data_IF_452628211252
#
_entry.id   IF_452628211252
#
_cell.length_a   1.000
_cell.length_b   1.000
_cell.length_c   1.000
_cell.angle_alpha   90.00
_cell.angle_beta   90.00
_cell.angle_gamma   90.00
#
_symmetry.space_group_name_H-M   'P 1'
#
loop_
_entity.id
_entity.type
_entity.pdbx_description
1 polymer ?
#
# COMPACT_ATOMS: atom_id res chain seq x y z
N UNK A 1 -18.19 -60.23 -14.74
CA UNK A 1 -19.70 -59.65 -15.30
C UNK A 1 -20.25 -58.36 -14.20
N UNK A 2 -20.48 -58.95 -12.77
CA UNK A 2 -20.91 -58.76 -11.08
C UNK A 2 -19.76 -57.05 -10.96
N UNK A 3 -18.22 -57.10 -11.30
CA UNK A 3 -17.52 -56.10 -10.95
C UNK A 3 -17.55 -55.27 -11.97
N UNK A 4 -17.80 -55.09 -13.02
CA UNK A 4 -18.41 -54.54 -13.92
C UNK A 4 -19.27 -53.67 -14.00
N UNK A 5 -20.42 -53.74 -13.25
CA UNK A 5 -22.00 -53.21 -12.65
C UNK A 5 -21.34 -52.53 -11.85
N UNK A 6 -20.52 -53.08 -10.70
CA UNK A 6 -20.35 -52.41 -9.52
C UNK A 6 -19.68 -51.01 -9.84
N UNK A 7 -18.45 -51.28 -11.09
CA UNK A 7 -17.84 -50.31 -11.21
C UNK A 7 -18.34 -48.89 -11.97
N UNK A 8 -19.35 -49.30 -12.75
CA UNK A 8 -19.96 -48.79 -13.64
C UNK A 8 -21.03 -47.82 -12.76
N UNK A 9 -21.66 -48.29 -11.84
CA UNK A 9 -22.80 -47.61 -10.90
C UNK A 9 -21.55 -46.91 -10.02
N UNK A 10 -20.51 -47.08 -9.33
CA UNK A 10 -19.69 -46.38 -8.37
C UNK A 10 -19.17 -44.65 -9.68
N UNK A 11 -18.68 -44.86 -10.43
CA UNK A 11 -18.47 -44.44 -11.77
C UNK A 11 -20.03 -43.23 -12.01
N UNK A 12 -21.09 -43.78 -12.46
CA UNK A 12 -22.10 -43.08 -11.98
C UNK A 12 -22.34 -41.97 -11.06
N UNK A 13 -22.49 -42.53 -9.63
CA UNK A 13 -22.57 -42.03 -8.27
C UNK A 13 -21.44 -40.88 -8.71
N UNK A 14 -20.28 -41.29 -8.60
CA UNK A 14 -19.62 -40.07 -8.84
C UNK A 14 -19.74 -38.98 -9.76
N UNK A 15 -20.32 -39.39 -10.96
CA UNK A 15 -20.25 -38.24 -11.80
C UNK A 15 -21.89 -37.64 -11.55
N UNK A 16 -22.61 -37.91 -10.83
CA UNK A 16 -23.55 -37.28 -10.13
C UNK A 16 -23.62 -36.31 -9.26
N UNK A 17 -22.14 -36.85 -8.36
CA UNK A 17 -22.06 -35.83 -6.81
C UNK A 17 -21.28 -34.69 -7.61
N UNK A 18 -20.49 -35.23 -8.53
CA UNK A 18 -19.84 -33.59 -9.29
C UNK A 18 -20.66 -33.42 -9.69
N UNK A 19 -21.73 -33.22 -10.52
CA UNK A 19 -22.83 -32.63 -11.26
C UNK A 19 -23.54 -31.55 -10.33
N UNK A 20 -24.14 -32.79 -8.89
CA UNK A 20 -24.23 -31.52 -7.98
C UNK A 20 -23.94 -30.58 -7.47
N UNK A 21 -22.07 -30.74 -7.10
CA UNK A 21 -21.71 -30.20 -6.72
C UNK A 21 -21.28 -28.58 -7.65
N UNK A 22 -21.08 -29.09 -9.23
CA UNK A 22 -20.81 -28.03 -9.83
C UNK A 22 -22.46 -27.24 -10.25
N UNK A 23 -23.86 -27.54 -10.23
CA UNK A 23 -24.47 -26.91 -10.04
C UNK A 23 -24.76 -25.86 -9.24
N UNK A 24 -24.61 -26.29 -7.61
CA UNK A 24 -24.80 -25.35 -6.85
C UNK A 24 -23.73 -23.87 -6.78
N UNK A 25 -22.78 -24.45 -7.66
CA UNK A 25 -21.35 -23.18 -7.54
C UNK A 25 -22.08 -22.11 -8.39
N UNK A 26 -22.65 -23.58 -9.62
CA UNK A 26 -22.83 -22.28 -11.14
C UNK A 26 -24.41 -21.27 -10.40
N UNK A 27 -24.93 -21.77 -9.79
CA UNK A 27 -26.42 -21.18 -9.21
C UNK A 27 -25.77 -19.94 -8.13
N UNK A 28 -25.05 -20.40 -7.32
CA UNK A 28 -24.13 -18.97 -6.81
C UNK A 28 -24.50 -17.88 -7.31
N UNK A 29 -23.71 -18.02 -8.37
CA UNK A 29 -23.71 -16.41 -9.27
C UNK A 29 -24.67 -16.00 -9.37
N UNK A 30 -25.95 -16.33 -9.84
CA UNK A 30 -27.22 -15.40 -10.13
C UNK A 30 -27.94 -15.70 -8.76
N UNK A 31 -27.54 -15.93 -7.61
CA UNK A 31 -28.66 -16.30 -6.54
C UNK A 31 -28.73 -14.66 -6.02
N UNK A 32 -30.06 -14.27 -5.31
CA UNK A 32 -30.16 -12.66 -5.14
C UNK A 32 -30.16 -12.04 -6.07
N UNK A 33 -30.56 -10.91 -5.57
CA UNK A 33 -30.53 -9.21 -5.90
C UNK A 33 -29.35 -8.63 -6.87
N UNK A 34 -29.44 -8.73 -8.18
CA UNK A 34 -28.07 -8.03 -8.31
C UNK A 34 -27.71 -6.70 -8.09
N UNK A 35 -26.02 -6.79 -7.40
CA UNK A 35 -25.83 -5.58 -7.11
C UNK A 35 -25.82 -4.14 -7.82
N UNK A 36 -26.29 -4.73 -9.60
CA UNK A 36 -26.49 -3.51 -10.68
C UNK A 36 -27.70 -2.82 -9.95
N UNK A 37 -28.65 -3.89 -10.27
CA UNK A 37 -29.96 -3.50 -9.44
C UNK A 37 -30.18 -2.95 -8.30
N UNK A 38 -29.44 -2.94 -7.45
CA UNK A 38 -29.80 -2.46 -5.73
C UNK A 38 -28.93 -1.04 -6.23
N UNK A 39 -27.70 -1.25 -7.02
CA UNK A 39 -27.25 0.67 -7.11
C UNK A 39 -28.00 1.53 -8.01
N UNK A 40 -28.44 0.83 -9.04
CA UNK A 40 -29.52 1.49 -10.33
C UNK A 40 -31.05 2.11 -9.49
N UNK A 41 -31.47 1.09 -8.89
CA UNK A 41 -32.87 1.77 -8.42
C UNK A 41 -32.86 1.52 -7.16
N UNK A 42 -32.00 1.06 -5.72
CA UNK A 42 -32.47 1.10 -4.39
C UNK A 42 -32.19 2.48 -4.42
N UNK A 43 -32.65 2.87 -3.09
CA UNK A 43 -32.21 4.40 -2.32
C UNK A 43 -31.38 4.29 -1.34
N UNK A 44 -30.09 5.08 -1.92
CA UNK A 44 -29.29 5.45 -0.94
C UNK A 44 -29.26 6.11 0.51
N UNK A 45 -28.78 5.51 0.92
CA UNK A 45 -28.93 6.15 2.83
C UNK A 45 -27.78 6.81 3.02
N UNK A 46 -28.56 8.63 2.81
CA UNK A 46 -27.18 9.47 2.92
C UNK A 46 -25.81 8.98 2.13
N UNK A 47 -24.52 9.47 2.36
CA UNK A 47 -23.44 9.43 2.00
C UNK A 47 -23.01 7.64 2.49
N UNK A 48 -23.66 7.15 2.15
CA UNK A 48 -22.65 5.35 3.22
C UNK A 48 -22.84 3.91 2.18
N UNK A 49 -22.38 3.51 2.88
CA UNK A 49 -22.17 2.04 1.92
C UNK A 49 -24.31 1.37 1.70
N UNK A 50 -24.76 1.90 2.60
CA UNK A 50 -26.18 1.42 2.33
C UNK A 50 -26.92 2.00 1.70
N UNK A 51 -27.83 1.02 1.32
CA UNK A 51 -29.00 0.99 0.04
C UNK A 51 -30.24 0.29 0.56
N UNK A 52 -31.42 0.67 0.50
CA UNK A 52 -32.62 0.46 0.95
C UNK A 52 -33.44 -0.16 -0.50
N UNK A 53 -33.54 -1.13 -0.35
CA UNK A 53 -34.08 -1.89 -1.93
C UNK A 53 -35.16 -3.22 -1.64
N UNK A 54 -36.30 -3.09 -2.09
CA UNK A 54 -37.72 -3.50 -1.82
C UNK A 54 -38.12 -4.20 -0.39
N UNK A 55 -37.70 -3.03 0.44
CA UNK A 55 -37.97 -3.36 1.89
C UNK A 55 -36.89 -4.05 2.75
N UNK A 56 -35.90 -4.12 2.21
CA UNK A 56 -35.01 -4.35 2.89
C UNK A 56 -33.48 -3.59 2.47
N UNK A 57 -32.83 -3.35 3.83
CA UNK A 57 -31.12 -3.00 3.99
C UNK A 57 -29.93 -3.83 3.15
N UNK A 58 -29.29 -3.54 2.23
CA UNK A 58 -28.45 -4.10 2.10
C UNK A 58 -27.17 -2.86 2.51
N UNK A 59 -25.77 -3.36 2.71
CA UNK A 59 -24.45 -2.76 3.20
C UNK A 59 -23.77 -3.54 1.79
N UNK A 60 -22.86 -2.37 1.13
CA UNK A 60 -21.62 -2.79 0.40
C UNK A 60 -20.59 -3.19 0.66
N UNK A 61 -20.03 -4.57 0.57
CA UNK A 61 -18.48 -4.78 0.97
C UNK A 61 -17.98 -4.66 -0.27
N UNK A 62 -16.82 -3.76 0.05
CA UNK A 62 -15.62 -3.79 -0.94
C UNK A 62 -15.08 -5.36 -1.39
N UNK A 63 -14.77 -5.72 -2.61
CA UNK A 63 -14.50 -7.20 -3.32
C UNK A 63 -14.89 -8.24 -2.81
N UNK A 64 -16.46 -8.05 -2.16
CA UNK A 64 -17.50 -8.91 -1.87
C UNK A 64 -18.78 -8.92 -2.44
N UNK A 65 -19.69 -7.66 -2.84
CA UNK A 65 -20.82 -7.13 -3.49
C UNK A 65 -21.73 -6.64 -2.37
N UNK A 66 -22.71 -6.35 -2.28
CA UNK A 66 -23.69 -5.93 -1.75
C UNK A 66 -24.05 -7.53 -0.56
N UNK A 67 -24.56 -6.92 0.65
CA UNK A 67 -25.20 -8.23 1.46
C UNK A 67 -26.20 -7.34 2.18
N UNK A 68 -27.18 -8.35 2.12
CA UNK A 68 -28.60 -8.21 2.45
C UNK A 68 -28.11 -8.14 4.12
N UNK A 69 -29.20 -6.98 5.12
CA UNK A 69 -28.92 -7.28 6.34
C UNK A 69 -30.01 -7.42 7.00
N UNK A 70 -30.66 -9.04 7.09
CA UNK A 70 -31.93 -9.77 7.57
C UNK A 70 -32.98 -9.32 8.75
N UNK A 71 -32.11 -9.02 9.52
CA UNK A 71 -32.51 -8.35 11.09
C UNK A 71 -32.74 -6.50 10.95
N UNK A 72 -32.47 -6.04 9.70
CA UNK A 72 -32.75 -4.55 10.09
C UNK A 72 -33.80 -4.10 9.77
N UNK A 73 -34.58 -3.25 9.95
CA UNK A 73 -35.34 -2.44 10.09
C UNK A 73 -35.63 -1.31 9.13
N UNK A 74 -35.97 -1.40 7.70
CA UNK A 74 -35.85 -0.47 6.68
C UNK A 74 -36.17 0.81 6.83
N UNK A 75 -37.19 1.09 7.80
CA UNK A 75 -38.47 2.02 7.95
C UNK A 75 -37.07 2.84 8.59
N UNK A 76 -36.49 2.35 9.79
CA UNK A 76 -36.17 3.18 10.70
C UNK A 76 -34.45 2.97 10.77
N UNK A 77 -34.11 2.91 9.91
CA UNK A 77 -33.00 2.60 9.38
C UNK A 77 -31.96 3.90 9.24
N UNK A 78 -30.82 4.23 10.00
CA UNK A 78 -29.99 5.67 9.36
C UNK A 78 -28.62 5.20 10.42
N UNK A 79 -28.22 6.74 9.57
CA UNK A 79 -26.90 6.77 9.85
C UNK A 79 -26.60 7.83 11.45
N UNK A 80 -25.70 7.45 11.74
CA UNK A 80 -25.37 8.89 13.02
C UNK A 80 -25.31 9.97 12.68
N UNK A 81 -24.67 10.30 11.35
CA UNK A 81 -23.79 11.15 10.89
C UNK A 81 -23.70 10.74 9.55
N UNK A 82 -24.85 11.82 8.58
CA UNK A 82 -25.11 11.72 7.41
C UNK A 82 -23.64 12.40 6.21
N UNK A 83 -22.65 13.37 7.13
CA UNK A 83 -21.91 14.24 6.59
C UNK A 83 -20.36 13.88 6.63
N UNK A 84 -20.66 12.82 7.15
CA UNK A 84 -18.85 12.23 7.73
C UNK A 84 -18.54 10.68 6.82
N UNK A 85 -17.65 11.24 5.65
CA UNK A 85 -17.33 10.28 4.98
C UNK A 85 -16.44 9.45 5.59
N UNK A 86 -15.98 9.55 7.35
CA UNK A 86 -15.17 8.41 7.50
C UNK A 86 -16.02 7.43 8.01
N UNK A 87 -16.94 7.52 8.66
CA UNK A 87 -18.69 6.72 9.68
C UNK A 87 -19.35 5.85 8.40
N UNK A 88 -19.06 6.13 7.23
CA UNK A 88 -20.20 5.88 6.20
C UNK A 88 -20.56 4.18 6.94
N UNK A 89 -20.16 3.59 7.41
CA UNK A 89 -19.89 2.12 7.53
C UNK A 89 -20.84 1.72 8.47
N UNK A 90 -21.29 2.76 9.81
CA UNK A 90 -21.48 2.59 10.75
C UNK A 90 -23.66 3.18 10.63
N UNK A 91 -24.35 1.99 11.15
CA UNK A 91 -25.50 2.32 10.63
C UNK A 91 -26.29 2.00 11.72
N UNK A 92 -27.68 2.27 12.46
CA UNK A 92 -28.62 1.86 13.46
C UNK A 92 -29.91 1.86 13.05
N UNK A 93 -30.89 0.84 13.29
CA UNK A 93 -32.28 1.08 13.68
C UNK A 93 -32.67 1.24 14.51
N UNK A 94 -34.24 1.31 15.26
CA UNK A 94 -35.00 0.93 16.42
C UNK A 94 -34.74 -0.42 17.28
N UNK A 95 -34.19 -1.27 16.62
CA UNK A 95 -33.52 -2.50 17.30
C UNK A 95 -32.02 -2.73 17.12
N UNK A 96 -31.50 -2.27 16.47
CA UNK A 96 -29.94 -2.69 16.53
C UNK A 96 -29.05 -1.33 16.28
N UNK A 97 -27.56 -1.94 16.19
CA UNK A 97 -26.54 -1.16 15.31
C UNK A 97 -25.67 -1.89 14.41
N UNK A 98 -24.67 -1.53 13.46
CA UNK A 98 -24.46 -2.24 12.32
C UNK A 98 -22.89 -1.79 12.48
N UNK A 99 -21.76 -2.85 12.02
CA UNK A 99 -20.67 -2.26 11.43
C UNK A 99 -20.58 -3.39 10.75
N UNK A 100 -20.44 -2.46 9.08
CA UNK A 100 -21.10 -2.92 7.76
C UNK A 100 -22.15 -4.00 7.45
N UNK A 101 -22.52 -4.94 7.33
CA UNK A 101 -23.39 -5.76 7.31
C UNK A 101 -23.91 -6.50 8.51
N UNK A 102 -23.17 -6.05 9.51
CA UNK A 102 -22.62 -7.50 11.08
C UNK A 102 -23.31 -6.81 12.16
N UNK A 103 -24.71 -7.17 12.73
CA UNK A 103 -25.16 -6.12 13.98
C UNK A 103 -23.92 -6.67 14.95
N UNK A 104 -23.59 -5.47 15.78
CA UNK A 104 -23.00 -5.34 16.85
C UNK A 104 -24.15 -5.64 18.15
N UNK A 105 -23.49 -6.99 18.80
CA UNK A 105 -23.96 -7.23 19.97
C UNK A 105 -23.60 -6.28 20.87
N UNK A 106 -25.04 -6.55 21.62
CA UNK A 106 -25.64 -5.73 22.94
C UNK A 106 -25.02 -4.41 23.08
N UNK A 107 -25.00 -3.45 21.78
CA UNK A 107 -25.16 -2.58 21.34
C UNK A 107 -26.24 -1.39 21.29
N UNK A 108 -26.39 -0.75 22.36
CA UNK A 108 -27.94 0.37 22.42
C UNK A 108 -28.35 1.12 21.25
N UNK A 109 -28.92 0.86 19.81
CA UNK A 109 -28.89 1.89 18.86
C UNK A 109 -29.45 3.17 19.28
N UNK A 110 -30.40 3.25 20.59
CA UNK A 110 -31.08 4.27 21.34
C UNK A 110 -30.23 5.43 22.06
N UNK A 111 -28.62 5.11 22.14
CA UNK A 111 -27.91 5.78 22.67
C UNK A 111 -26.19 6.19 21.84
N UNK A 112 -26.67 5.26 21.20
CA UNK A 112 -25.49 5.58 19.81
C UNK A 112 -24.53 7.16 19.74
N UNK A 113 -23.85 7.04 19.74
CA UNK A 113 -23.04 8.41 19.24
C UNK A 113 -21.56 7.97 18.69
N UNK A 114 -21.43 8.80 17.85
CA UNK A 114 -19.70 8.81 16.77
C UNK A 114 -19.17 9.65 17.81
N UNK A 115 -17.99 9.06 18.03
CA UNK A 115 -16.91 9.80 18.77
C UNK A 115 -15.78 10.26 17.90
N UNK A 116 -15.82 10.27 16.58
CA UNK A 116 -14.79 10.61 15.36
C UNK A 116 -13.84 9.48 15.32
N UNK A 117 -13.04 9.20 14.40
CA UNK A 117 -12.01 8.18 13.72
C UNK A 117 -12.53 6.88 13.93
N UNK A 118 -13.70 6.76 13.65
CA UNK A 118 -14.34 5.63 13.42
C UNK A 118 -14.56 4.58 14.88
N UNK A 119 -15.10 5.22 15.48
CA UNK A 119 -15.61 5.11 16.51
C UNK A 119 -16.39 5.22 16.97
N UNK A 120 -17.50 4.61 17.85
CA UNK A 120 -18.52 4.37 17.96
C UNK A 120 -19.17 3.73 19.42
N UNK A 121 -19.80 4.92 19.95
CA UNK A 121 -20.44 4.20 21.63
C UNK A 121 -21.68 4.56 21.18
N UNK A 122 -22.47 3.46 22.79
CA UNK A 122 -23.65 3.42 23.23
C UNK A 122 -23.31 4.05 24.97
N UNK A 123 -22.94 4.73 25.10
CA UNK A 123 -22.66 4.92 26.46
C UNK A 123 -22.02 3.56 27.36
N UNK A 124 -22.56 2.81 27.06
CA UNK A 124 -21.89 1.28 27.75
C UNK A 124 -21.11 0.53 27.38
N UNK A 125 -21.02 0.29 26.04
CA UNK A 125 -19.94 -0.36 25.14
C UNK A 125 -19.44 0.86 24.27
N UNK A 126 -17.99 0.88 23.58
CA UNK A 126 -17.29 1.39 22.72
C UNK A 126 -16.95 0.58 21.41
N UNK A 127 -16.73 0.66 20.31
CA UNK A 127 -16.51 -0.36 19.65
C UNK A 127 -15.60 0.72 18.40
N UNK A 128 -14.39 0.53 17.39
CA UNK A 128 -13.80 0.81 17.19
C UNK A 128 -14.65 -0.20 15.42
N UNK A 129 -15.38 0.32 14.48
CA UNK A 129 -15.48 0.38 13.19
C UNK A 129 -14.82 0.43 11.62
N UNK A 130 -14.21 -0.63 11.55
CA UNK A 130 -13.23 -0.08 10.66
C UNK A 130 -14.15 0.43 8.87
N UNK A 131 -12.95 1.52 8.01
CA UNK A 131 -13.91 2.29 7.05
C UNK A 131 -13.67 1.45 5.89
N UNK A 132 -12.77 0.35 6.35
CA UNK A 132 -12.63 -0.69 4.80
C UNK A 132 -13.01 -1.90 5.32
N UNK A 133 -13.13 -2.59 4.24
CA UNK A 133 -13.15 -3.76 4.28
C UNK A 133 -12.09 -5.06 4.53
N UNK A 134 -11.64 -5.89 5.03
CA UNK A 134 -10.69 -6.87 5.02
C UNK A 134 -10.94 -7.87 4.56
N UNK A 135 -10.36 -9.17 4.49
CA UNK A 135 -10.17 -10.56 3.88
C UNK A 135 -10.77 -11.19 5.27
N UNK A 136 -11.99 -11.83 5.06
CA UNK A 136 -12.77 -12.77 7.02
C UNK A 136 -12.06 -13.92 7.22
N UNK A 137 -10.62 -13.97 7.99
CA UNK A 137 -10.08 -14.88 7.85
C UNK A 137 -10.43 -16.12 9.01
N UNK A 138 -11.94 -15.61 9.23
CA UNK A 138 -12.54 -16.80 9.76
C UNK A 138 -13.72 -17.82 9.12
N UNK A 139 -13.49 -17.16 8.10
CA UNK A 139 -13.76 -18.13 7.11
C UNK A 139 -13.59 -19.01 6.19
N UNK A 140 -12.85 -20.24 6.49
CA UNK A 140 -12.16 -21.73 6.20
C UNK A 140 -12.46 -21.85 4.61
N UNK A 141 -11.65 -22.49 3.80
CA UNK A 141 -12.13 -22.56 2.17
C UNK A 141 -13.07 -23.50 1.84
N UNK A 142 -12.61 -24.54 2.93
CA UNK A 142 -14.03 -25.32 2.97
C UNK A 142 -15.52 -24.79 3.23
N UNK A 143 -15.06 -24.17 4.18
CA UNK A 143 -16.59 -23.17 4.97
C UNK A 143 -17.21 -22.65 3.16
N UNK A 144 -16.24 -21.63 2.67
CA UNK A 144 -17.04 -20.73 2.05
C UNK A 144 -17.52 -22.14 0.62
N UNK A 145 -16.54 -22.53 -0.20
CA UNK A 145 -17.14 -23.65 -0.86
C UNK A 145 -18.50 -24.19 -0.27
N UNK A 146 -18.78 -24.86 0.76
CA UNK A 146 -19.96 -25.06 1.22
C UNK A 146 -20.79 -24.18 1.13
N UNK A 147 -20.84 -22.90 1.86
CA UNK A 147 -21.55 -21.90 2.01
C UNK A 147 -21.98 -21.23 0.37
N UNK A 148 -21.02 -21.04 -0.88
CA UNK A 148 -21.39 -21.01 -2.08
C UNK A 148 -22.62 -22.19 -2.52
N UNK A 149 -22.26 -23.41 -2.30
CA UNK A 149 -23.10 -24.30 -2.65
C UNK A 149 -24.21 -24.12 -2.08
N UNK A 150 -24.14 -24.34 -0.68
CA UNK A 150 -25.44 -23.96 -0.63
C UNK A 150 -26.57 -23.00 -0.69
N UNK A 151 -25.92 -21.62 -0.91
CA UNK A 151 -25.93 -20.81 -1.36
C UNK A 151 -26.62 -20.34 -2.68
N UNK A 152 -25.93 -20.82 -3.74
CA UNK A 152 -26.53 -21.32 -4.96
C UNK A 152 -28.07 -22.53 -5.28
N UNK A 153 -28.07 -23.05 -3.92
CA UNK A 153 -29.39 -23.99 -3.79
C UNK A 153 -30.88 -22.82 -3.09
N UNK A 154 -30.00 -21.14 -2.49
CA UNK A 154 -31.28 -21.11 -2.00
C UNK A 154 -30.98 -21.53 -0.62
N UNK A 155 -30.67 -22.24 0.03
CA UNK A 155 -30.51 -22.89 0.98
C UNK A 155 -29.41 -22.66 2.61
N UNK A 156 -28.62 -21.60 1.79
CA UNK A 156 -27.86 -20.47 2.93
C UNK A 156 -27.52 -19.29 2.60
N UNK A 157 -27.33 -18.20 3.47
CA UNK A 157 -26.72 -16.88 3.25
C UNK A 157 -25.49 -16.82 2.04
N UNK A 158 -25.11 -16.17 1.65
CA UNK A 158 -24.01 -16.03 0.61
C UNK A 158 -22.96 -15.67 1.34
N UNK A 159 -21.69 -16.70 1.19
CA UNK A 159 -20.31 -16.54 1.87
C UNK A 159 -19.75 -14.70 2.19
N UNK A 160 -19.40 -14.83 3.12
CA UNK A 160 -18.77 -13.41 3.36
C UNK A 160 -17.25 -13.71 3.90
N UNK A 161 -16.68 -13.53 2.95
CA UNK A 161 -14.85 -13.42 2.30
C UNK A 161 -14.14 -12.17 3.09
N UNK A 162 -15.29 -11.41 2.83
CA UNK A 162 -14.60 -10.00 3.55
C UNK A 162 -15.71 -9.41 4.22
N UNK A 163 -14.70 -8.65 5.43
CA UNK A 163 -16.11 -7.78 6.53
C UNK A 163 -15.30 -6.36 6.78
N UNK A 164 -16.35 -5.53 7.44
CA UNK A 164 -15.97 -4.65 8.70
C UNK A 164 -15.30 -4.80 9.77
N UNK A 165 -14.13 -5.26 10.05
CA UNK A 165 -13.44 -4.76 11.27
C UNK A 165 -14.45 -4.39 11.90
N UNK A 166 -14.63 -4.87 12.74
CA UNK A 166 -15.26 -4.67 14.28
C UNK A 166 -14.27 -4.73 15.50
N UNK A 167 -14.07 -4.12 16.59
CA UNK A 167 -13.33 -4.63 17.63
C UNK A 167 -14.02 -3.84 18.93
N UNK A 168 -14.72 -4.18 19.58
CA UNK A 168 -14.93 -3.82 21.08
C UNK A 168 -13.49 -3.07 21.99
N UNK A 169 -13.92 -2.30 22.50
CA UNK A 169 -12.75 -1.59 23.34
C UNK A 169 -12.96 -1.86 24.96
N UNK A 170 -11.68 -2.12 25.53
CA UNK A 170 -12.50 -2.60 27.24
C UNK A 170 -12.77 -1.91 27.94
N UNK A 171 -14.02 -1.77 28.65
CA UNK A 171 -14.41 -0.40 29.80
C UNK A 171 -13.44 0.15 30.27
N UNK A 172 -13.79 1.60 30.35
CA UNK A 172 -13.39 2.53 30.64
C UNK A 172 -13.93 3.21 31.65
N UNK A 173 -13.65 3.45 33.31
CA UNK A 173 -14.34 4.39 33.73
C UNK A 173 -14.59 5.75 32.92
N UNK A 174 -13.70 6.61 32.66
CA UNK A 174 -14.06 7.50 31.39
C UNK A 174 -14.06 7.49 30.04
N UNK A 175 -14.81 8.54 29.04
CA UNK A 175 -15.44 8.10 28.00
C UNK A 175 -14.31 8.41 26.99
N UNK A 176 -14.23 7.55 25.85
CA UNK A 176 -13.36 7.57 24.72
C UNK A 176 -13.94 9.03 24.29
N UNK A 177 -12.37 9.55 23.76
CA UNK A 177 -12.73 10.69 22.95
C UNK A 177 -11.42 10.19 21.88
N UNK A 178 -11.54 11.17 20.43
CA UNK A 178 -11.25 10.91 19.72
C UNK A 178 -9.50 11.63 19.73
N UNK A 179 -8.38 11.23 19.59
CA UNK A 179 -6.65 11.69 19.37
C UNK A 179 -6.67 11.78 18.37
N UNK A 180 -5.80 12.82 18.09
CA UNK A 180 -5.02 13.46 16.70
C UNK A 180 -6.23 13.12 15.58
N UNK A 181 -5.82 13.34 14.31
CA UNK A 181 -6.25 12.60 13.06
C UNK A 181 -6.57 11.33 12.79
N UNK A 182 -7.59 11.00 12.76
CA UNK A 182 -8.02 9.59 12.15
C UNK A 182 -7.60 8.06 13.22
N UNK A 183 -8.19 7.32 13.40
CA UNK A 183 -7.84 5.58 13.67
C UNK A 183 -7.44 5.76 15.20
N UNK A 184 -7.32 6.84 15.97
CA UNK A 184 -6.58 7.17 17.57
C UNK A 184 -8.00 7.68 17.96
N UNK A 185 -8.24 6.65 19.29
CA UNK A 185 -8.94 7.36 20.73
C UNK A 185 -8.31 6.96 21.82
N UNK A 186 -8.71 7.68 22.84
CA UNK A 186 -8.31 7.90 24.27
C UNK A 186 -9.57 7.92 24.88
N UNK A 187 -9.17 6.76 26.39
CA UNK A 187 -9.97 7.34 27.39
C UNK A 187 -9.39 7.89 28.43
N UNK A 188 -8.04 8.34 28.55
CA UNK A 188 -7.06 9.88 28.88
C UNK A 188 -6.19 9.05 29.75
N UNK A 189 -6.40 7.81 29.96
CA UNK A 189 -4.75 6.93 30.29
C UNK A 189 -4.44 6.00 29.28
N UNK A 190 -5.26 5.35 28.76
CA UNK A 190 -4.92 4.43 27.43
C UNK A 190 -5.03 4.48 25.74
N UNK A 191 -4.24 4.77 25.08
CA UNK A 191 -4.17 4.93 23.54
C UNK A 191 -4.63 4.05 22.80
N UNK A 192 -5.66 3.75 22.13
CA UNK A 192 -6.20 3.04 20.80
C UNK A 192 -5.80 3.25 19.51
N UNK A 193 -5.32 2.62 18.25
CA UNK A 193 -5.19 2.54 17.23
C UNK A 193 -5.98 1.31 16.84
N UNK A 194 -7.18 1.48 16.02
CA UNK A 194 -8.00 1.12 15.23
C UNK A 194 -8.35 0.01 16.15
N UNK A 195 -8.88 0.09 17.18
CA UNK A 195 -9.42 -0.69 18.41
C UNK A 195 -8.32 -1.45 18.70
N UNK A 196 -7.26 -1.17 18.66
CA UNK A 196 -5.79 -2.38 19.23
C UNK A 196 -5.09 -0.98 20.33
N UNK A 197 -4.12 -1.79 21.43
CA UNK A 197 -4.05 -0.80 22.65
C UNK A 197 -2.74 -0.69 21.83
N UNK A 198 -2.31 0.59 22.28
CA UNK A 198 -0.79 1.39 21.82
C UNK A 198 -0.36 1.10 23.91
N UNK A 199 0.67 0.35 23.80
CA UNK A 199 1.23 0.40 25.18
C UNK A 199 2.30 1.27 25.42
N UNK A 200 2.21 2.09 26.76
CA UNK A 200 3.12 3.15 27.12
C UNK A 200 2.83 4.41 26.78
N UNK A 201 1.53 4.21 25.36
CA UNK A 201 1.40 5.40 24.65
C UNK A 201 0.75 6.95 26.08
N UNK A 202 1.70 7.87 25.87
CA UNK A 202 0.84 9.29 26.80
C UNK A 202 -0.24 9.63 25.69
N UNK A 203 -1.37 9.69 26.23
CA UNK A 203 -2.54 10.46 25.48
C UNK A 203 -2.27 11.88 25.67
N UNK A 204 -1.74 12.41 26.41
CA UNK A 204 -1.24 14.07 26.57
C UNK A 204 -0.24 14.70 25.76
N UNK A 205 0.71 13.65 25.63
CA UNK A 205 2.04 13.84 24.51
C UNK A 205 2.03 13.54 22.81
N UNK A 206 1.19 12.67 22.79
CA UNK A 206 0.96 11.83 21.45
C UNK A 206 1.25 12.87 20.47
N UNK A 207 2.21 12.86 19.15
CA UNK A 207 1.84 13.71 18.23
C UNK A 207 2.42 12.35 17.24
N UNK A 208 1.63 13.12 16.04
CA UNK A 208 2.37 12.68 14.52
C UNK A 208 3.67 12.86 14.16
N UNK A 209 4.31 11.95 13.34
CA UNK A 209 5.89 12.01 13.38
C UNK A 209 5.47 12.93 11.53
N UNK A 210 6.17 13.72 11.34
CA UNK A 210 5.97 14.49 10.46
C UNK A 210 6.65 13.85 8.93
N UNK A 211 5.85 13.97 8.02
CA UNK A 211 6.53 13.06 6.57
C UNK A 211 6.72 13.70 5.56
N UNK A 212 8.14 13.78 5.21
CA UNK A 212 8.48 14.51 4.10
C UNK A 212 7.80 14.22 3.26
N UNK A 213 7.34 14.71 2.16
CA UNK A 213 7.62 14.55 0.73
C UNK A 213 8.08 14.91 -0.47
N UNK A 214 7.69 14.48 -1.46
CA UNK A 214 8.73 15.31 -2.67
C UNK A 214 8.85 16.10 -3.13
N UNK A 215 8.00 16.93 -2.75
CA UNK A 215 8.18 18.52 -3.17
C UNK A 215 8.86 19.22 -2.06
N UNK A 216 9.10 18.87 -0.97
CA UNK A 216 9.80 18.89 0.65
C UNK A 216 8.99 19.42 1.15
N UNK A 217 7.29 19.66 1.18
CA UNK A 217 6.51 19.94 2.42
C UNK A 217 6.64 18.61 3.22
N UNK A 218 6.54 18.85 4.15
CA UNK A 218 5.87 18.06 4.99
C UNK A 218 4.60 18.24 5.88
N UNK A 219 3.78 16.90 5.81
CA UNK A 219 2.47 16.45 6.11
C UNK A 219 2.66 15.56 7.30
N UNK A 220 1.41 15.52 7.87
CA UNK A 220 1.22 15.04 9.23
C UNK A 220 1.14 13.20 8.71
N UNK A 221 1.74 12.36 9.57
CA UNK A 221 2.03 11.01 8.97
C UNK A 221 0.85 10.30 9.76
N UNK A 222 -0.06 9.81 9.28
CA UNK A 222 -1.54 8.92 9.56
C UNK A 222 -0.43 7.04 10.31
N UNK A 223 -0.09 7.34 10.24
CA UNK A 223 0.92 5.80 10.65
C UNK A 223 2.43 5.75 11.49
N UNK A 224 3.08 7.22 11.57
CA UNK A 224 3.67 6.81 12.62
C UNK A 224 4.09 8.39 14.06
N UNK A 225 3.57 7.58 14.86
CA UNK A 225 3.67 8.92 16.08
C UNK A 225 4.71 8.62 17.04
N UNK A 226 5.33 9.76 18.08
CA UNK A 226 5.83 9.70 19.60
C UNK A 226 5.20 10.76 20.36
N UNK A 227 5.71 10.27 21.52
CA UNK A 227 5.39 10.67 22.70
C UNK A 227 6.72 11.79 23.31
N UNK A 228 6.44 11.67 24.47
CA UNK A 228 8.11 12.09 25.31
C UNK A 228 9.13 10.90 25.15
N UNK A 229 8.76 10.16 25.24
CA UNK A 229 9.63 8.82 25.51
C UNK A 229 9.93 7.73 24.85
N UNK A 230 8.52 7.52 23.77
CA UNK A 230 8.42 6.14 23.08
C UNK A 230 8.00 7.12 21.37
N UNK A 231 8.09 5.85 20.76
CA UNK A 231 7.97 6.01 18.96
C UNK A 231 7.58 5.21 18.78
N UNK A 232 6.10 5.15 18.11
CA UNK A 232 5.13 4.03 17.66
C UNK A 232 4.89 3.97 16.20
N UNK A 233 5.01 2.75 15.25
CA UNK A 233 4.42 2.47 13.98
C UNK A 233 2.66 2.02 14.43
N UNK A 234 2.04 2.58 14.16
CA UNK A 234 0.39 2.26 14.29
C UNK A 234 0.42 2.25 15.74
N UNK A 235 -0.36 0.39 16.19
CA UNK A 235 -0.06 0.64 17.55
C UNK A 235 1.51 -0.03 18.35
N UNK A 236 2.38 -0.50 17.57
CA UNK A 236 3.41 -1.01 17.58
C UNK A 236 4.91 0.17 18.12
N UNK A 237 5.07 -0.30 19.33
CA UNK A 237 6.03 0.10 20.68
C UNK A 237 7.02 -0.22 19.12
N UNK A 238 8.11 0.91 18.58
CA UNK A 238 8.95 0.99 18.57
C UNK A 238 9.88 1.30 19.56
N UNK A 239 11.75 0.05 19.25
CA UNK A 239 13.03 0.40 19.59
C UNK A 239 13.72 1.77 19.40
N UNK A 240 12.80 2.83 19.31
CA UNK A 240 13.91 4.22 18.79
C UNK A 240 13.74 5.03 19.43
N UNK A 241 14.49 5.76 20.23
CA UNK A 241 14.38 6.66 21.61
C UNK A 241 13.32 7.92 20.92
N UNK A 242 12.53 8.69 21.31
CA UNK A 242 11.66 9.99 21.13
C UNK A 242 12.67 11.15 20.70
N UNK A 243 12.94 11.85 20.00
CA UNK A 243 13.02 13.10 20.04
C UNK A 243 12.27 13.85 18.64
N UNK A 244 12.56 15.25 18.64
CA UNK A 244 11.92 15.99 17.36
C UNK A 244 12.49 16.04 15.73
N UNK A 245 13.46 15.59 16.02
CA UNK A 245 14.46 15.41 14.72
C UNK A 245 13.90 14.27 14.12
N UNK A 246 12.93 12.93 14.15
CA UNK A 246 12.93 12.31 13.92
C UNK A 246 11.37 12.58 12.66
N UNK A 247 11.84 12.09 11.38
CA UNK A 247 10.90 12.08 10.06
C UNK A 247 10.25 10.95 9.62
N UNK A 248 9.34 10.71 8.92
CA UNK A 248 8.82 9.88 7.90
C UNK A 248 9.25 10.34 6.55
N UNK A 249 9.87 9.40 5.60
CA UNK A 249 9.41 9.65 4.19
C UNK A 249 8.77 8.20 3.31
N UNK A 250 8.07 8.91 2.57
CA UNK A 250 7.44 8.02 1.48
C UNK A 250 7.94 8.28 0.18
N UNK A 251 8.33 7.24 -0.53
CA UNK A 251 9.05 6.82 -1.53
C UNK A 251 8.34 6.86 -2.76
N UNK A 252 8.22 8.25 -3.83
CA UNK A 252 7.30 7.95 -4.62
C UNK A 252 7.77 6.93 -6.00
N UNK A 253 6.53 6.07 -6.10
CA UNK A 253 6.93 4.71 -7.14
C UNK A 253 7.55 3.68 -6.59
N UNK A 254 7.42 3.56 -5.34
CA UNK A 254 7.47 2.14 -4.36
C UNK A 254 6.71 1.74 -3.73
N UNK A 255 5.52 1.79 -4.04
CA UNK A 255 4.17 1.18 -3.28
C UNK A 255 4.00 1.94 -2.08
N UNK A 256 4.10 3.79 -1.76
CA UNK A 256 3.74 4.52 -0.63
C UNK A 256 4.35 3.55 0.64
N UNK A 257 5.60 2.98 0.28
CA UNK A 257 6.66 2.61 1.54
C UNK A 257 6.82 3.70 2.57
N UNK A 258 6.39 3.64 3.81
CA UNK A 258 6.65 4.34 4.99
C UNK A 258 7.90 4.12 5.63
N UNK A 259 9.25 4.89 5.40
CA UNK A 259 10.32 4.63 6.68
C UNK A 259 10.28 5.83 7.72
N UNK A 260 10.67 5.41 8.85
CA UNK A 260 10.90 6.15 10.32
C UNK A 260 12.68 6.32 9.87
N UNK A 261 12.98 8.05 9.72
CA UNK A 261 14.33 8.10 9.83
C UNK A 261 14.59 8.27 11.30
N UNK A 262 15.42 8.45 12.13
CA UNK A 262 16.47 9.18 13.17
C UNK A 262 17.87 9.48 12.50
N UNK A 263 17.80 11.21 12.24
CA UNK A 263 18.67 11.56 11.40
C UNK A 263 20.05 12.16 12.88
N UNK A 264 20.03 11.51 14.12
CA UNK A 264 20.91 11.12 14.82
C UNK A 264 21.93 10.60 15.13
N UNK A 265 20.90 8.89 15.03
CA UNK A 265 21.56 8.05 15.04
C UNK A 265 22.10 7.38 13.99
N UNK A 266 21.21 8.10 12.78
CA UNK A 266 21.23 6.93 11.77
C UNK A 266 20.41 5.95 11.78
N UNK A 267 19.36 5.35 12.47
CA UNK A 267 18.86 3.99 12.85
C UNK A 267 17.28 4.71 11.60
N UNK A 268 16.66 3.63 10.66
CA UNK A 268 15.78 3.48 10.38
C UNK A 268 15.24 2.42 10.54
N UNK A 269 13.57 3.00 10.60
CA UNK A 269 11.87 1.30 9.99
C UNK A 269 11.37 2.06 9.35
N UNK A 270 11.65 0.68 8.47
CA UNK A 270 10.12 0.17 7.77
C UNK A 270 9.12 -0.45 8.48
N UNK A 271 8.15 0.85 8.77
CA UNK A 271 6.56 -0.16 9.37
C UNK A 271 7.46 -0.05 10.79
N UNK A 272 7.09 -1.32 11.70
CA UNK A 272 7.24 -1.56 12.87
C UNK A 272 8.62 -2.37 12.62
N UNK A 273 9.05 -2.32 11.63
CA UNK A 273 10.55 -3.61 11.23
C UNK A 273 11.84 -2.34 11.53
N UNK A 274 12.75 -2.38 12.44
CA UNK A 274 13.70 -1.25 12.86
C UNK A 274 14.98 -2.23 12.14
N UNK A 275 15.94 -1.62 11.52
CA UNK A 275 17.18 -2.03 10.63
C UNK A 275 18.03 -2.11 11.49
N UNK A 276 18.88 -3.23 11.35
CA UNK A 276 19.72 -3.52 12.60
C UNK A 276 20.90 -2.41 13.27
N UNK A 277 21.10 -2.16 14.20
CA UNK A 277 21.95 -1.06 14.67
C UNK A 277 23.03 -1.39 14.36
N UNK A 278 23.32 -2.61 14.26
CA UNK A 278 25.23 -2.91 14.18
C UNK A 278 25.49 -2.32 12.80
N UNK A 279 24.99 -2.19 11.89
CA UNK A 279 24.90 -1.54 10.89
C UNK A 279 25.10 -0.09 10.10
N UNK A 280 23.97 0.83 11.68
CA UNK A 280 23.74 2.06 11.67
C UNK A 280 25.44 2.85 11.69
N UNK A 281 25.22 3.74 11.26
CA UNK A 281 24.23 4.75 10.86
C UNK A 281 23.93 4.66 8.85
N UNK A 282 22.44 4.22 8.92
CA UNK A 282 21.74 4.24 7.41
C UNK A 282 21.58 5.64 6.91
N UNK A 283 22.09 5.76 5.61
CA UNK A 283 21.55 7.21 4.85
C UNK A 283 21.12 6.46 3.27
N UNK A 284 19.61 6.71 3.22
CA UNK A 284 18.79 6.76 2.00
C UNK A 284 19.83 7.36 0.76
N UNK A 285 20.15 6.11 -0.03
CA UNK A 285 21.00 6.95 -1.58
C UNK A 285 20.25 7.75 -1.93
N UNK A 286 18.70 7.57 -2.46
CA UNK A 286 17.81 8.97 -2.89
C UNK A 286 16.53 8.68 -2.72
N UNK A 287 16.13 9.86 -2.89
CA UNK A 287 14.82 10.06 -1.93
C UNK A 287 13.27 9.96 -4.16
N UNK A 288 14.18 9.29 -4.95
CA UNK A 288 13.61 9.72 -6.71
C UNK A 288 13.41 7.89 -6.55
N UNK A 289 12.24 7.36 -7.11
CA UNK A 289 11.63 6.87 -7.72
C UNK A 289 11.53 5.69 -8.71
N UNK A 290 12.22 6.69 -9.64
CA UNK A 290 11.14 6.60 -10.95
C UNK A 290 12.23 5.09 -11.40
N UNK A 291 13.24 5.24 -11.15
CA UNK A 291 14.18 3.65 -11.90
C UNK A 291 14.69 3.19 -10.34
N UNK A 292 13.62 2.44 -9.88
CA UNK A 292 13.79 1.77 -8.46
C UNK A 292 12.82 1.05 -8.01
N UNK A 293 13.16 -0.35 -7.69
CA UNK A 293 12.19 -0.99 -7.29
C UNK A 293 12.06 -1.27 -5.61
N UNK A 294 13.33 -0.82 -5.21
CA UNK A 294 13.68 -1.10 -3.71
C UNK A 294 14.54 -0.14 -2.74
N UNK A 295 13.75 0.76 -2.10
CA UNK A 295 15.14 1.97 -1.25
C UNK A 295 16.48 1.01 -0.95
N UNK A 296 17.50 2.21 -1.21
CA UNK A 296 18.76 1.46 -0.74
C UNK A 296 19.28 2.41 0.58
N UNK A 297 19.23 1.71 1.24
CA UNK A 297 19.83 2.57 2.43
C UNK A 297 21.61 1.95 2.58
N UNK A 298 22.62 2.74 2.58
CA UNK A 298 23.71 2.86 2.61
C UNK A 298 24.23 2.80 3.82
N UNK A 299 25.47 2.33 4.43
CA UNK A 299 25.96 1.89 5.70
C UNK A 299 27.76 1.47 5.31
N UNK A 300 28.39 1.43 6.44
CA UNK A 300 29.64 1.37 6.70
C UNK A 300 29.85 0.13 6.07
N UNK A 301 28.62 -0.85 6.33
CA UNK A 301 28.95 -2.51 6.22
C UNK A 301 28.22 -3.26 5.39
N UNK A 302 27.94 -2.32 4.37
CA UNK A 302 27.13 -2.58 3.14
C UNK A 302 25.54 -1.27 2.60
N UNK A 303 25.13 -2.35 1.72
CA UNK A 303 23.88 -1.04 0.92
C UNK A 303 22.61 -2.35 1.56
N UNK A 304 21.76 -2.01 2.06
CA UNK A 304 20.76 -2.25 2.76
C UNK A 304 19.14 -2.29 2.01
N UNK A 305 18.17 -3.19 1.83
CA UNK A 305 16.66 -2.68 1.46
C UNK A 305 16.28 -3.30 2.48
N UNK A 306 14.64 -3.26 2.29
CA UNK A 306 13.71 -3.96 2.50
C UNK A 306 13.16 -4.92 1.78
N UNK A 307 12.96 -6.68 1.87
CA UNK A 307 12.77 -7.14 1.14
C UNK A 307 11.11 -7.55 1.36
N UNK A 308 10.17 -6.97 0.54
CA UNK A 308 8.74 -6.93 0.87
C UNK A 308 8.26 -8.28 0.96
N UNK A 309 8.45 -9.31 -0.13
CA UNK A 309 7.95 -10.51 0.66
C UNK A 309 8.55 -11.63 1.20
N UNK A 310 9.29 -11.25 2.22
CA UNK A 310 9.73 -11.83 3.24
C UNK A 310 9.46 -10.90 4.89
N UNK A 311 9.27 -9.42 4.03
CA UNK A 311 9.35 -8.74 5.35
C UNK A 311 10.48 -8.48 6.53
N UNK A 312 11.44 -8.58 5.70
CA UNK A 312 13.24 -8.42 6.47
C UNK A 312 13.94 -7.29 5.87
N UNK A 313 14.77 -7.50 6.44
CA UNK A 313 15.69 -6.54 6.27
C UNK A 313 17.16 -6.93 5.47
N UNK A 314 17.57 -6.92 4.28
CA UNK A 314 18.44 -7.66 3.39
C UNK A 314 19.76 -6.47 3.18
N UNK A 315 20.97 -7.36 3.41
CA UNK A 315 22.02 -6.80 3.26
C UNK A 315 22.12 -7.10 1.28
N UNK A 316 21.80 -5.96 0.38
CA UNK A 316 22.70 -6.34 -0.92
C UNK A 316 23.85 -6.75 -1.45
N UNK A 317 24.70 -5.99 -0.79
CA UNK A 317 26.46 -6.00 -1.01
C UNK A 317 27.38 -5.19 -0.44
N UNK A 318 28.35 -5.14 -0.61
CA UNK A 318 29.14 -4.04 -0.34
C UNK A 318 28.92 -2.57 -0.69
N UNK A 319 28.83 -1.31 -0.01
CA UNK A 319 28.74 -0.13 -0.14
C UNK A 319 29.82 0.89 -0.82
N UNK A 320 30.05 0.71 -2.33
CA UNK A 320 30.80 1.31 -3.07
C UNK A 320 31.62 2.52 -2.42
N UNK A 321 30.84 3.22 -1.85
CA UNK A 321 30.88 4.72 -1.16
C UNK A 321 31.39 5.10 0.45
N UNK A 322 31.63 4.03 0.81
CA UNK A 322 32.32 4.77 2.14
C UNK A 322 33.13 5.39 2.25
N UNK A 323 33.99 6.28 1.69
CA UNK A 323 34.59 6.91 1.57
C UNK A 323 35.00 8.41 0.66
N UNK A 324 34.41 9.21 1.53
CA UNK A 324 34.31 10.80 0.17
C UNK A 324 32.71 10.79 0.21
N UNK A 325 32.40 12.70 -0.50
CA UNK A 325 31.04 12.34 -0.79
C UNK A 325 30.44 11.55 -2.26
N UNK A 326 29.18 11.51 -1.91
CA UNK A 326 28.45 10.98 -2.53
C UNK A 326 27.35 12.13 -3.50
N UNK A 327 27.31 12.65 -4.30
CA UNK A 327 26.69 13.72 -4.94
C UNK A 327 25.58 13.45 -5.41
N UNK A 328 24.07 13.14 -5.51
CA UNK A 328 22.94 13.03 -6.30
C UNK A 328 22.87 14.61 -7.00
N UNK A 329 23.65 14.10 -9.01
CA UNK A 329 23.81 15.05 -9.50
C UNK A 329 21.88 15.84 -10.45
N UNK A 330 21.40 14.33 -10.30
CA UNK A 330 20.23 14.13 -10.98
C UNK A 330 19.78 13.34 -10.17
N UNK A 331 18.02 12.99 -10.38
CA UNK A 331 17.38 11.78 -9.93
C UNK A 331 18.35 10.57 -10.48
N UNK A 332 18.26 9.99 -9.65
CA UNK A 332 19.21 8.40 -9.03
C UNK A 332 20.16 8.63 -9.92
N UNK A 333 21.28 9.70 -10.63
CA UNK A 333 22.53 9.59 -10.83
C UNK A 333 23.62 10.09 -10.04
N UNK A 334 24.70 9.88 -9.73
CA UNK A 334 25.36 10.38 -8.54
C UNK A 334 26.76 10.74 -9.10
N UNK A 335 27.21 11.68 -8.62
CA UNK A 335 29.15 11.67 -8.82
C UNK A 335 29.89 11.53 -7.49
N UNK A 336 30.70 10.10 -7.60
CA UNK A 336 31.66 10.18 -6.42
C UNK A 336 33.10 9.82 -6.65
N UNK A 337 33.92 10.63 -6.37
CA UNK A 337 35.48 10.50 -7.13
C UNK A 337 35.33 10.59 -8.43
N UNK A 338 35.03 11.65 -8.88
CA UNK A 338 35.17 11.80 -10.44
C UNK A 338 34.37 10.62 -11.23
N UNK A 339 33.73 10.24 -11.09
CA UNK A 339 33.34 9.12 -11.59
C UNK A 339 31.13 8.77 -11.23
N UNK A 340 31.07 8.52 -12.46
CA UNK A 340 29.50 8.72 -12.61
C UNK A 340 29.02 7.25 -12.28
N UNK A 341 27.89 7.42 -11.45
CA UNK A 341 27.08 6.30 -10.63
C UNK A 341 25.63 6.11 -11.05
N UNK A 342 24.72 5.51 -11.00
CA UNK A 342 23.46 5.60 -11.30
C UNK A 342 22.91 4.76 -10.79
N UNK A 343 21.22 4.59 -10.34
CA UNK A 343 20.08 3.63 -10.17
C UNK A 343 19.71 3.09 -11.14
N UNK A 344 19.17 1.94 -11.49
CA UNK A 344 18.60 1.15 -12.25
C UNK A 344 17.64 0.52 -11.83
N UNK A 345 16.47 0.10 -12.31
CA UNK A 345 15.55 -0.84 -12.15
C UNK A 345 15.88 -1.94 -13.22
N UNK A 346 15.03 -3.25 -13.01
CA UNK A 346 15.09 -4.26 -13.42
C UNK A 346 13.90 -5.12 -13.12
N UNK A 347 13.41 -5.86 -13.97
CA UNK A 347 12.42 -6.85 -13.92
C UNK A 347 12.51 -8.15 -14.82
N UNK A 348 12.31 -9.47 -13.88
CA UNK A 348 12.74 -10.79 -14.98
C UNK A 348 11.78 -11.27 -14.71
N UNK A 349 10.85 -11.56 -16.13
CA UNK A 349 9.23 -12.26 -16.08
C UNK A 349 9.56 -13.70 -17.04
N UNK A 350 8.54 -14.35 -16.36
CA UNK A 350 8.62 -15.81 -16.86
C UNK A 350 8.59 -15.88 -18.20
N UNK A 351 8.42 -16.83 -18.97
CA UNK A 351 8.19 -17.51 -20.19
C UNK A 351 6.93 -17.49 -20.78
N UNK A 352 6.25 -17.20 -22.06
CA UNK A 352 5.03 -17.89 -22.06
C UNK A 352 4.33 -19.48 -21.37
N UNK A 353 5.48 -20.09 -21.26
CA UNK A 353 5.13 -21.48 -20.47
C UNK A 353 4.65 -21.45 -18.94
N UNK A 354 5.22 -20.28 -18.36
CA UNK A 354 5.22 -19.89 -17.19
C UNK A 354 5.24 -18.72 -16.65
N UNK A 355 4.05 -17.81 -17.13
CA UNK A 355 3.83 -16.37 -17.67
C UNK A 355 3.72 -15.60 -15.79
N UNK A 356 4.06 -14.79 -15.40
CA UNK A 356 4.21 -13.92 -14.35
C UNK A 356 5.72 -13.20 -13.93
N UNK A 357 5.87 -11.82 -13.00
CA UNK A 357 6.74 -11.67 -12.79
C UNK A 357 7.41 -12.33 -11.68
N UNK A 358 8.67 -12.70 -11.89
CA UNK A 358 9.71 -13.83 -11.36
C UNK A 358 10.38 -12.98 -9.94
N UNK A 359 10.93 -11.51 -10.44
CA UNK A 359 11.61 -10.60 -9.48
C UNK A 359 11.96 -9.32 -9.76
N UNK A 360 11.78 -8.39 -9.16
CA UNK A 360 12.24 -6.88 -9.17
C UNK A 360 13.64 -6.63 -8.43
N UNK A 361 14.46 -5.96 -9.10
CA UNK A 361 15.66 -5.47 -8.58
C UNK A 361 16.18 -4.06 -8.90
N UNK A 362 16.07 -3.75 -7.80
CA UNK A 362 17.45 -1.95 -7.79
C UNK A 362 19.01 -2.37 -8.52
N UNK A 363 19.55 -1.81 -8.96
CA UNK A 363 20.80 -1.71 -9.25
C UNK A 363 21.91 -0.86 -9.00
N UNK A 364 22.87 -0.38 -8.43
CA UNK A 364 24.13 0.07 -8.35
C UNK A 364 24.76 0.16 -9.72
N UNK A 365 25.16 1.30 -10.74
CA UNK A 365 26.28 0.76 -11.40
C UNK A 365 26.75 1.75 -11.67
N UNK A 366 28.24 1.60 -11.83
CA UNK A 366 28.97 2.63 -12.64
C UNK A 366 28.97 2.60 -14.27
N UNK A 367 28.65 4.30 -14.63
CA UNK A 367 29.02 4.68 -15.86
C UNK A 367 30.20 3.85 -16.57
N UNK A 368 29.95 3.30 -17.83
CA UNK A 368 31.34 3.24 -18.85
C UNK A 368 31.91 4.39 -19.21
N UNK A 369 32.32 5.40 -18.89
CA UNK A 369 32.69 6.07 -19.21
C UNK A 369 34.09 6.48 -19.47
N UNK A 370 34.53 7.46 -20.60
CA UNK A 370 36.37 7.24 -21.40
C UNK A 370 36.34 8.71 -20.41
N UNK A 371 35.41 9.68 -20.53
CA UNK A 371 35.59 10.93 -20.46
C UNK A 371 35.60 11.56 -19.05
N UNK A 372 36.34 12.05 -18.36
CA UNK A 372 36.76 12.51 -17.52
C UNK A 372 35.82 14.12 -17.11
N UNK A 373 35.57 15.10 -17.82
CA UNK A 373 35.00 16.08 -17.93
C UNK A 373 33.99 16.20 -16.81
N UNK A 374 33.87 17.49 -15.82
CA UNK A 374 32.69 17.55 -14.93
C UNK A 374 31.76 17.26 -16.02
N UNK A 375 29.97 17.11 -15.51
CA UNK A 375 29.01 17.30 -15.76
C UNK A 375 28.68 18.54 -15.56
N UNK A 376 28.46 19.08 -16.91
CA UNK A 376 26.97 20.54 -16.72
C UNK A 376 25.75 20.12 -17.09
N UNK A 377 24.86 21.09 -16.47
CA UNK A 377 23.67 20.50 -16.91
C UNK A 377 23.12 21.81 -17.97
N UNK A 378 22.33 21.48 -19.07
CA UNK A 378 21.96 22.19 -20.32
C UNK A 378 20.57 23.01 -20.19
N UNK A 379 19.87 21.91 -19.43
CA UNK A 379 18.38 22.33 -19.29
C UNK A 379 17.47 21.08 -18.85
N UNK A 380 15.94 21.71 -18.37
CA UNK A 380 15.21 20.64 -18.11
C UNK A 380 13.88 20.04 -18.89
N UNK A 381 13.90 19.27 -18.62
CA UNK A 381 11.89 19.05 -19.38
C UNK A 381 11.33 18.97 -18.45
N UNK A 382 9.94 19.74 -19.05
CA UNK A 382 8.78 19.86 -18.31
C UNK A 382 8.92 20.12 -16.72
N UNK A 383 10.07 21.14 -16.52
CA UNK A 383 10.01 21.65 -15.11
C UNK A 383 10.51 20.92 -14.49
N UNK A 384 11.50 19.91 -14.73
CA UNK A 384 12.14 18.50 -14.88
C UNK A 384 11.53 17.38 -14.24
N UNK A 385 10.38 17.42 -14.54
CA UNK A 385 9.01 16.17 -14.07
C UNK A 385 9.83 15.32 -15.20
N UNK A 386 9.86 15.24 -16.36
CA UNK A 386 10.33 14.29 -17.25
C UNK A 386 11.77 14.03 -17.26
N UNK A 387 13.00 14.69 -16.91
CA UNK A 387 14.01 14.46 -16.77
C UNK A 387 15.32 15.69 -17.00
N UNK A 388 16.94 15.57 -17.28
CA UNK A 388 17.21 16.66 -17.33
C UNK A 388 18.47 16.21 -18.82
N UNK A 389 18.68 17.47 -19.31
CA UNK A 389 19.95 16.69 -20.58
C UNK A 389 21.12 17.57 -20.03
N UNK A 390 22.28 16.67 -20.17
CA UNK A 390 23.61 16.66 -19.34
C UNK A 390 24.41 16.94 -20.49
N UNK A 391 25.53 17.82 -20.09
CA UNK A 391 26.85 17.28 -21.09
C UNK A 391 27.88 17.34 -20.17
N UNK A 392 28.67 16.01 -20.79
CA UNK A 392 29.88 15.75 -20.35
C UNK A 392 30.99 15.98 -21.48
N UNK A 393 31.92 17.24 -21.28
CA UNK A 393 33.01 17.24 -22.89
C UNK A 393 32.00 17.63 -24.10
N UNK A 394 32.09 17.29 -25.16
CA UNK A 394 31.36 17.12 -26.51
C UNK A 394 30.29 16.32 -26.53
N UNK A 395 29.60 15.34 -25.65
CA UNK A 395 28.93 14.53 -25.47
C UNK A 395 28.22 14.86 -24.11
N UNK A 396 26.44 14.78 -25.06
CA UNK A 396 25.10 15.41 -24.29
C UNK A 396 24.51 13.53 -24.10
N UNK A 397 23.91 14.02 -23.02
CA UNK A 397 23.00 12.83 -22.30
C UNK A 397 21.83 12.94 -21.51
N UNK A 398 20.64 12.39 -22.24
CA UNK A 398 19.37 12.53 -21.07
C UNK A 398 19.30 11.32 -19.41
N UNK A 399 19.26 12.25 -19.09
CA UNK A 399 18.90 11.38 -17.79
C UNK A 399 17.48 11.63 -17.40
N UNK A 400 16.56 10.48 -17.51
CA UNK A 400 15.49 10.26 -17.34
C UNK A 400 15.38 10.23 -15.77
N UNK A 401 13.85 10.97 -15.57
CA UNK A 401 12.71 10.82 -14.29
C UNK A 401 11.73 10.65 -14.45
N UNK A 402 11.38 9.56 -15.56
CA UNK A 402 9.54 9.30 -16.00
C UNK A 402 10.13 7.98 -15.74
N UNK A 403 10.71 7.05 -15.19
CA UNK A 403 11.19 5.56 -15.28
C UNK A 403 10.13 4.38 -16.02
N UNK A 404 10.46 3.29 -15.35
CA UNK A 404 10.14 2.52 -16.37
C UNK A 404 8.59 2.43 -16.39
N UNK A 405 7.92 2.64 -15.48
CA UNK A 405 6.35 2.68 -15.48
C UNK A 405 6.20 3.52 -16.99
N UNK A 406 6.83 4.18 -17.26
CA UNK A 406 5.94 5.36 -18.51
C UNK A 406 6.90 4.03 -19.88
N UNK A 407 7.55 3.28 -19.50
CA UNK A 407 8.24 2.49 -21.04
C UNK A 407 9.67 2.77 -21.00
N UNK A 408 10.49 3.89 -20.31
CA UNK A 408 11.78 4.40 -20.26
C UNK A 408 12.43 3.96 -19.45
N UNK A 409 13.26 2.20 -20.13
CA UNK A 409 13.51 1.32 -18.87
C UNK A 409 14.89 2.04 -18.49
N UNK A 410 15.81 2.74 -18.49
CA UNK A 410 17.03 3.04 -18.56
C UNK A 410 17.22 4.55 -17.70
N UNK A 411 17.87 4.94 -17.05
CA UNK A 411 18.34 5.84 -16.04
C UNK A 411 18.76 6.80 -17.00
N UNK A 412 19.72 6.62 -18.15
CA UNK A 412 20.87 7.13 -19.02
C UNK A 412 20.85 7.15 -20.08
N UNK A 413 20.20 7.92 -21.08
CA UNK A 413 20.79 7.94 -22.36
C UNK A 413 21.78 8.94 -22.85
N UNK A 414 22.39 8.43 -23.64
CA UNK A 414 23.60 9.29 -24.56
C UNK A 414 22.89 9.88 -25.92
N UNK A 415 22.52 10.88 -25.77
CA UNK A 415 22.02 12.04 -27.37
C UNK A 415 22.82 12.10 -28.61
N UNK A 416 22.57 11.70 -29.41
CA UNK A 416 23.36 11.18 -30.58
C UNK A 416 23.91 12.17 -31.67
N UNK A 417 22.52 13.14 -31.68
CA UNK A 417 22.56 14.27 -32.29
C UNK A 417 22.41 15.70 -31.59
N UNK A 418 23.68 16.76 -31.22
CA UNK A 418 23.43 17.82 -30.83
C UNK A 418 22.58 18.86 -31.14
N UNK A 419 21.56 18.91 -31.98
CA UNK A 419 20.48 19.25 -32.14
C UNK A 419 19.52 18.77 -30.91
N UNK A 420 19.39 17.35 -31.27
CA UNK A 420 18.14 17.24 -30.32
C UNK A 420 18.48 17.42 -28.70
N UNK A 421 19.94 17.58 -28.43
CA UNK A 421 19.89 18.03 -27.03
C UNK A 421 19.44 19.35 -26.53
N UNK A 422 19.46 20.09 -27.72
CA UNK A 422 18.82 21.72 -27.71
C UNK A 422 17.01 21.82 -27.81
N UNK A 423 16.65 20.53 -28.77
CA UNK A 423 15.33 20.65 -29.02
C UNK A 423 14.78 19.66 -27.34
N UNK A 424 15.53 18.88 -27.25
CA UNK A 424 14.72 18.20 -25.77
C UNK A 424 14.62 19.74 -24.66
N UNK A 425 15.31 20.37 -24.71
CA UNK A 425 15.55 21.54 -23.70
C UNK A 425 14.38 22.62 -24.33
N UNK A 426 14.27 22.81 -25.18
CA UNK A 426 13.53 24.15 -25.68
C UNK A 426 11.81 23.74 -26.20
N UNK A 427 12.15 22.41 -26.65
CA UNK A 427 10.81 22.19 -27.22
C UNK A 427 9.72 21.26 -26.08
N UNK A 428 7.95 21.14 -26.52
CA UNK A 428 7.38 20.55 -25.51
C UNK A 428 7.92 18.82 -25.86
N UNK A 429 8.03 18.22 -25.10
CA UNK A 429 7.84 16.26 -24.98
C UNK A 429 6.79 15.76 -24.43
N UNK A 430 5.95 14.92 -24.66
CA UNK A 430 5.54 13.88 -24.04
C UNK A 430 5.93 12.99 -24.06
N UNK A 431 6.14 12.18 -22.86
CA UNK A 431 6.73 10.59 -22.79
C UNK A 431 6.64 9.28 -23.78
N UNK A 432 5.29 9.71 -24.89
CA UNK A 432 5.27 8.60 -25.89
C UNK A 432 6.74 9.21 -26.79
N UNK A 433 7.06 10.70 -27.23
CA UNK A 433 7.93 11.23 -27.74
C UNK A 433 9.36 11.01 -27.56
N UNK A 434 9.73 11.07 -26.03
CA UNK A 434 10.48 9.90 -25.56
C UNK A 434 10.73 9.02 -26.10
N UNK A 435 9.54 7.82 -25.68
CA UNK A 435 9.73 6.44 -26.40
C UNK A 435 10.16 6.09 -27.65
N UNK A 436 9.86 7.37 -28.53
CA UNK A 436 9.92 6.91 -29.72
C UNK A 436 11.23 7.67 -30.65
N UNK A 437 11.82 8.45 -29.64
CA UNK A 437 13.35 9.26 -29.68
C UNK A 437 14.21 7.62 -29.36
N UNK A 438 13.63 6.85 -28.37
CA UNK A 438 14.57 5.52 -28.44
C UNK A 438 15.00 4.76 -29.42
N UNK A 439 13.26 4.39 -29.82
CA UNK A 439 12.66 3.43 -31.08
C UNK A 439 13.84 3.93 -31.71
N UNK A 440 13.82 5.07 -32.53
CA UNK A 440 14.85 5.96 -33.34
C UNK A 440 15.89 6.04 -33.23
N UNK A 441 16.65 4.89 -31.88
CA UNK A 441 18.01 5.33 -31.65
C UNK A 441 18.60 6.35 -31.12
N UNK A 442 17.77 7.72 -31.35
CA UNK A 442 18.50 9.16 -31.01
C UNK A 442 18.77 9.48 -29.69
N UNK A 443 18.03 8.39 -28.93
CA UNK A 443 18.55 8.28 -27.50
C UNK A 443 18.78 6.41 -27.35
N UNK A 444 20.61 6.69 -26.65
CA UNK A 444 21.14 5.13 -26.58
C UNK A 444 21.17 5.19 -25.34
N UNK A 445 20.65 3.87 -24.78
CA UNK A 445 21.27 3.18 -23.58
C UNK A 445 22.70 3.53 -23.32
N UNK A 446 23.05 4.26 -22.16
CA UNK A 446 24.19 3.65 -21.59
C UNK A 446 24.90 2.65 -21.24
N UNK A 447 26.31 1.88 -20.97
CA UNK A 447 26.66 0.86 -20.80
C UNK A 447 27.27 1.24 -19.02
N UNK A 448 27.20 0.43 -18.37
CA UNK A 448 27.96 0.09 -16.91
C UNK A 448 27.74 -1.26 -16.63
N UNK A 449 28.67 -0.66 -15.24
CA UNK A 449 30.03 -1.79 -14.64
C UNK A 449 28.50 -1.68 -13.28
N UNK A 450 28.01 -3.44 -13.21
CA UNK A 450 27.10 -3.44 -11.63
C UNK A 450 27.87 -3.64 -11.00
N UNK A 451 27.18 -3.06 -9.74
CA UNK A 451 28.36 -2.90 -8.41
C UNK A 451 27.40 -3.77 -7.36
N UNK A 452 26.14 -3.32 -7.42
CA UNK A 452 25.75 -4.34 -6.13
C UNK A 452 24.06 -4.56 -6.68
N UNK A 453 23.37 -5.47 -6.56
CA UNK A 453 21.73 -5.51 -6.97
C UNK A 453 20.84 -6.17 -5.48
N UNK A 454 20.30 -5.28 -5.13
CA UNK A 454 19.11 -5.26 -4.13
C UNK A 454 17.93 -6.54 -5.31
N UNK A 455 17.52 -7.35 -4.54
CA UNK A 455 17.02 -8.47 -5.30
C UNK A 455 15.28 -8.82 -4.38
N UNK A 456 14.22 -8.88 -4.92
CA UNK A 456 12.81 -9.24 -3.96
C UNK A 456 12.31 -10.64 -5.70
N UNK A 457 12.59 -11.60 -4.83
CA UNK A 457 12.08 -12.62 -5.74
C UNK A 457 10.29 -12.61 -4.84
N UNK A 458 9.56 -13.18 -6.26
CA UNK A 458 8.27 -13.59 -5.91
C UNK A 458 8.13 -14.95 -6.16
N UNK A 459 8.64 -15.50 -7.25
CA UNK A 459 8.63 -17.10 -7.39
C UNK A 459 10.17 -17.60 -7.65
#
# INVERSE_FOLDING_TARGET
MKIKTISLMVIGFIFLVLILFISGMLLSMNNGESSYEIDQNGEKVGHSIYTIYHGKVYASVPSNGKYVIDEADPVSFQLLSEESYYERQFGIDKNHAYCGNLIISSFNPKTAKSIGNSYFTDGNQTVYCAMGSVINDDLSTLDELTQTWLHGWGLGKKPQTYIYPMIPLPVSPTLYRPLLKLYLVTDGQRVFYKGEYMPNADPQQLQDIGSLQYDDSVRDSHQFYRDNLNVYFQQYLLPIKSHSGLYTLTLDGLHQEGYLIDPESGIVSMNDLVFPEINAPYHLISRHGSHVNQALFLSKNGVFFYHREKEIIVRAGDNPFVSGELKEIAPSVFTHHNQTYYLQDSELWGTNRSPGLISRSTKIYRLNESNVSPWEKVGSLDNHYFGEVWRKGNEYYYFDNLGSTQGIRRTIYRIIDQNMAIRLVNERFLPRDLRKLIDDEKLVPVQGTELVQAITKYR
#
